data_IF_830688905539
#
_entry.id   IF_830688905539
#
_cell.length_a   1.000
_cell.length_b   1.000
_cell.length_c   1.000
_cell.angle_alpha   90.00
_cell.angle_beta   90.00
_cell.angle_gamma   90.00
#
_symmetry.space_group_name_H-M   'P 1'
#
loop_
_entity.id
_entity.type
_entity.pdbx_description
1 polymer ?
#
# COMPACT_ATOMS: atom_id res chain seq x y z
N UNK A 1 21.42 49.26 24.09
CA UNK A 1 21.23 48.54 25.27
C UNK A 1 19.95 48.00 25.64
N UNK A 2 19.95 46.42 25.63
CA UNK A 2 18.71 45.46 25.36
C UNK A 2 19.69 44.59 26.43
N UNK A 3 18.94 44.14 27.58
CA UNK A 3 19.48 43.28 28.86
C UNK A 3 19.26 42.01 28.31
N UNK A 4 19.88 40.65 28.57
CA UNK A 4 19.75 39.71 28.36
C UNK A 4 19.22 38.86 30.11
N UNK A 5 18.67 38.17 30.16
CA UNK A 5 17.77 37.63 31.09
C UNK A 5 18.43 36.21 30.86
N UNK A 6 19.31 35.59 31.10
CA UNK A 6 19.50 34.28 31.45
C UNK A 6 18.49 33.15 32.74
N UNK A 7 18.17 32.43 31.90
CA UNK A 7 16.70 31.97 33.14
C UNK A 7 17.55 30.54 33.80
N UNK A 8 18.26 30.66 34.34
CA UNK A 8 19.09 28.80 34.96
C UNK A 8 17.89 27.80 34.89
N UNK A 9 17.90 26.99 34.65
CA UNK A 9 16.48 25.91 35.22
C UNK A 9 17.65 25.24 36.06
N UNK A 10 17.09 24.56 37.46
CA UNK A 10 17.53 23.99 37.90
C UNK A 10 17.24 22.72 37.52
N UNK A 11 18.26 21.28 37.33
CA UNK A 11 18.30 19.76 37.24
C UNK A 11 18.20 19.39 38.42
N UNK A 12 16.92 18.82 38.63
CA UNK A 12 16.77 17.86 40.10
C UNK A 12 17.25 16.78 39.80
N UNK A 13 18.11 16.29 40.99
CA UNK A 13 18.96 15.37 41.67
C UNK A 13 17.55 14.30 41.98
N UNK A 14 17.51 13.56 41.20
CA UNK A 14 17.16 12.04 41.55
C UNK A 14 17.83 10.79 42.14
N UNK A 15 17.60 11.03 43.04
CA UNK A 15 17.69 10.15 44.80
C UNK A 15 17.71 8.46 44.13
N UNK A 16 18.19 7.39 43.77
CA UNK A 16 18.78 6.19 43.79
C UNK A 16 18.89 5.61 45.08
N UNK A 17 17.73 4.78 45.50
CA UNK A 17 17.67 4.13 46.62
C UNK A 17 16.58 2.92 46.19
N UNK A 18 16.71 2.39 45.85
CA UNK A 18 15.50 0.81 46.11
C UNK A 18 16.49 -0.12 45.21
N UNK A 19 17.11 -0.45 46.53
CA UNK A 19 17.44 -2.24 46.31
C UNK A 19 16.21 -3.26 46.35
N UNK A 20 15.95 -3.76 45.17
CA UNK A 20 15.46 -4.92 45.35
C UNK A 20 16.09 -6.19 45.56
N UNK A 21 16.70 -6.93 46.85
CA UNK A 21 16.85 -7.81 46.69
C UNK A 21 16.01 -9.22 46.01
N UNK A 22 16.68 -9.40 45.23
CA UNK A 22 16.58 -10.89 44.72
C UNK A 22 16.93 -12.45 45.16
N UNK A 23 15.88 -13.04 45.86
CA UNK A 23 16.29 -14.10 46.65
C UNK A 23 16.38 -15.21 45.68
N UNK A 24 17.74 -15.90 46.19
CA UNK A 24 18.02 -16.87 45.02
C UNK A 24 16.72 -18.00 45.25
N UNK A 25 15.60 -18.45 44.82
CA UNK A 25 14.54 -19.47 44.57
C UNK A 25 15.74 -20.95 44.33
N UNK A 26 16.21 -21.70 44.78
CA UNK A 26 16.85 -23.32 44.85
C UNK A 26 15.46 -24.20 44.53
N UNK A 27 15.07 -24.24 43.17
CA UNK A 27 14.48 -25.43 43.14
C UNK A 27 15.18 -26.69 41.69
N UNK A 28 15.88 -27.39 43.04
CA UNK A 28 16.44 -28.41 42.30
C UNK A 28 15.62 -29.26 41.21
N UNK A 29 15.33 -29.12 40.27
CA UNK A 29 14.85 -30.26 38.88
C UNK A 29 15.75 -30.70 38.06
N UNK A 30 15.88 -32.23 38.62
CA UNK A 30 16.70 -33.13 38.15
C UNK A 30 15.71 -33.49 37.10
N UNK A 31 16.36 -33.01 36.12
CA UNK A 31 15.76 -34.25 34.74
C UNK A 31 16.50 -34.86 34.46
N UNK A 32 15.96 -36.25 34.28
CA UNK A 32 16.52 -37.66 33.37
C UNK A 32 16.43 -37.15 32.54
N UNK A 33 17.44 -37.07 31.34
CA UNK A 33 17.78 -37.58 30.18
C UNK A 33 17.59 -38.94 29.96
N UNK A 34 16.61 -39.83 29.21
CA UNK A 34 16.01 -40.47 29.19
C UNK A 34 15.71 -40.49 27.90
N UNK A 35 17.25 -41.08 27.53
CA UNK A 35 16.59 -41.32 25.44
C UNK A 35 15.83 -41.83 24.98
N UNK A 36 15.12 -41.85 24.72
CA UNK A 36 14.23 -42.37 23.95
C UNK A 36 14.18 -42.79 22.15
N UNK A 37 14.53 -44.13 21.95
CA UNK A 37 14.76 -43.87 20.56
C UNK A 37 13.66 -44.30 19.77
N UNK A 38 13.33 -43.47 18.93
CA UNK A 38 12.25 -43.24 18.05
C UNK A 38 12.69 -43.39 17.07
N UNK A 39 12.04 -45.03 16.56
CA UNK A 39 11.95 -45.45 15.26
C UNK A 39 11.58 -44.52 14.47
N UNK A 40 12.20 -44.58 13.27
CA UNK A 40 11.88 -44.02 12.27
C UNK A 40 10.75 -44.19 11.21
N UNK A 41 9.47 -44.10 11.26
CA UNK A 41 8.97 -44.77 10.15
C UNK A 41 8.31 -43.91 9.51
N UNK A 42 8.64 -43.64 8.28
CA UNK A 42 8.79 -43.10 6.99
C UNK A 42 7.44 -42.92 6.60
N UNK A 43 6.93 -41.61 6.99
CA UNK A 43 5.45 -41.14 6.63
C UNK A 43 5.60 -40.90 5.35
N UNK A 44 5.26 -41.16 4.09
CA UNK A 44 4.92 -40.35 3.00
C UNK A 44 4.46 -38.88 3.44
N UNK A 45 5.55 -37.79 3.03
CA UNK A 45 4.77 -36.87 2.97
C UNK A 45 3.97 -36.54 1.52
N UNK A 46 2.55 -36.03 1.82
CA UNK A 46 1.84 -35.74 0.79
C UNK A 46 1.92 -34.53 1.18
N UNK A 47 2.84 -33.18 -0.16
CA UNK A 47 2.70 -32.21 -0.09
C UNK A 47 1.42 -31.81 0.04
N UNK A 48 1.59 -30.93 0.63
CA UNK A 48 0.47 -29.86 1.10
C UNK A 48 -0.06 -29.06 -0.67
N UNK A 49 -0.74 -29.30 -1.29
CA UNK A 49 -0.40 -28.71 -2.18
C UNK A 49 -0.87 -26.88 -2.13
N UNK A 50 0.02 -26.33 -2.47
CA UNK A 50 0.53 -25.03 -2.14
C UNK A 50 -0.74 -24.35 -2.67
N UNK A 51 -1.35 -23.54 -2.31
CA UNK A 51 -2.33 -22.55 -3.53
C UNK A 51 -1.40 -21.53 -3.96
N UNK A 52 -1.45 -21.64 -5.42
CA UNK A 52 -0.91 -20.84 -6.38
C UNK A 52 -0.75 -19.59 -5.93
N UNK A 53 0.07 -19.19 -5.20
CA UNK A 53 -0.45 -17.69 -4.45
C UNK A 53 -0.41 -15.93 -5.10
N UNK A 54 0.36 -16.75 -6.43
CA UNK A 54 0.28 -15.43 -6.96
C UNK A 54 -1.02 -15.01 -7.96
N UNK A 55 -1.87 -16.23 -7.58
CA UNK A 55 -3.41 -15.62 -7.55
C UNK A 55 -4.22 -14.37 -6.72
N UNK A 56 -3.72 -14.84 -5.72
CA UNK A 56 -4.12 -14.03 -4.60
C UNK A 56 -3.99 -12.20 -4.42
N UNK A 57 -2.81 -12.08 -4.92
CA UNK A 57 -2.07 -10.91 -5.42
C UNK A 57 -3.19 -10.42 -6.73
N UNK A 58 -3.11 -11.18 -7.41
CA UNK A 58 -4.39 -10.70 -8.49
C UNK A 58 -5.30 -10.04 -7.97
N UNK A 59 -6.28 -10.84 -7.24
CA UNK A 59 -7.73 -11.12 -6.90
C UNK A 59 -8.08 -9.58 -6.35
N UNK A 60 -6.65 -9.39 -5.32
CA UNK A 60 -6.87 -8.00 -4.34
C UNK A 60 -6.91 -6.71 -5.44
N UNK A 61 -5.81 -6.61 -6.76
CA UNK A 61 -5.81 -5.29 -7.43
C UNK A 61 -6.76 -5.67 -7.94
N UNK A 62 -7.77 -6.59 -8.31
CA UNK A 62 -9.02 -6.25 -9.14
C UNK A 62 -10.55 -6.11 -8.47
N UNK A 63 -10.40 -6.43 -7.09
CA UNK A 63 -11.77 -5.81 -6.07
C UNK A 63 -11.69 -4.13 -6.12
N UNK A 64 -10.39 -3.30 -6.30
CA UNK A 64 -10.45 -2.32 -5.86
C UNK A 64 -11.17 -1.35 -6.67
N UNK A 65 -10.23 -1.53 -8.32
CA UNK A 65 -10.66 -1.05 -9.45
C UNK A 65 -12.17 -0.91 -10.16
N UNK A 66 -12.79 -2.45 -9.48
CA UNK A 66 -13.97 -2.75 -9.21
C UNK A 66 -14.84 -1.48 -8.92
N UNK A 67 -14.65 -0.43 -7.70
CA UNK A 67 -15.50 0.01 -6.94
C UNK A 67 -15.44 1.47 -6.94
N UNK A 68 -14.56 2.13 -8.15
CA UNK A 68 -14.28 3.41 -8.39
C UNK A 68 -14.80 3.80 -9.73
N UNK A 69 -14.81 3.04 -10.82
CA UNK A 69 -15.93 3.56 -12.15
C UNK A 69 -17.29 3.89 -11.98
N UNK A 70 -17.81 3.64 -10.79
CA UNK A 70 -19.19 4.40 -10.83
C UNK A 70 -18.68 5.95 -10.25
N UNK A 71 -19.52 6.37 -11.21
CA UNK A 71 -19.83 8.29 -11.23
C UNK A 71 -18.60 9.05 -11.85
N UNK A 72 -18.73 9.26 -12.82
CA UNK A 72 -18.92 10.69 -13.46
C UNK A 72 -18.61 10.06 -15.13
N UNK A 73 -20.15 10.64 -15.53
CA UNK A 73 -20.61 10.56 -17.04
C UNK A 73 -20.13 11.70 -17.62
N UNK A 74 -18.99 12.21 -18.18
CA UNK A 74 -19.07 13.98 -18.94
C UNK A 74 -19.97 13.43 -20.28
N UNK A 75 -21.30 14.09 -19.96
CA UNK A 75 -21.80 14.60 -21.02
C UNK A 75 -21.39 14.78 -22.44
N UNK A 76 -20.99 14.10 -23.31
CA UNK A 76 -20.72 14.25 -24.83
C UNK A 76 -21.59 14.79 -25.51
N UNK A 77 -21.56 16.46 -25.79
CA UNK A 77 -21.83 16.99 -26.68
C UNK A 77 -20.87 17.00 -28.13
N UNK A 78 -20.86 16.05 -29.10
CA UNK A 78 -19.87 15.59 -30.10
C UNK A 78 -20.14 16.57 -31.21
N UNK A 79 -19.72 17.78 -31.35
CA UNK A 79 -20.08 18.71 -32.68
C UNK A 79 -18.90 18.21 -33.68
N UNK A 80 -18.50 17.65 -34.15
CA UNK A 80 -17.87 17.12 -35.74
C UNK A 80 -17.62 18.88 -35.89
N UNK A 81 -15.95 19.14 -35.54
CA UNK A 81 -15.15 20.21 -36.26
C UNK A 81 -13.71 19.35 -37.10
N UNK A 82 -13.98 19.13 -38.11
CA UNK A 82 -12.64 18.92 -39.06
C UNK A 82 -11.90 19.92 -39.48
N UNK A 83 -11.28 19.92 -38.76
CA UNK A 83 -9.91 20.58 -39.35
C UNK A 83 -8.78 19.98 -40.32
N UNK A 84 -8.77 20.35 -41.50
CA UNK A 84 -8.17 19.54 -42.75
C UNK A 84 -6.94 20.99 -42.65
N UNK A 85 -5.88 20.67 -42.57
CA UNK A 85 -4.77 21.60 -43.21
C UNK A 85 -3.42 20.90 -43.09
N UNK A 86 -2.57 20.35 -43.86
CA UNK A 86 -1.91 20.78 -44.86
C UNK A 86 -0.67 21.61 -45.06
N UNK A 87 0.15 20.92 -44.98
CA UNK A 87 1.37 21.39 -45.84
C UNK A 87 2.71 22.36 -45.42
N UNK A 88 3.34 21.69 -45.16
CA UNK A 88 4.99 21.98 -45.96
C UNK A 88 5.74 23.12 -45.90
N UNK A 89 6.96 23.39 -45.63
CA UNK A 89 8.17 24.18 -45.95
C UNK A 89 8.30 25.17 -45.59
N UNK A 90 9.44 26.06 -45.70
CA UNK A 90 11.09 25.76 -46.08
C UNK A 90 11.25 27.16 -45.40
N UNK A 91 12.73 27.53 -45.56
CA UNK A 91 13.68 28.20 -45.59
C UNK A 91 13.65 29.93 -45.77
N UNK A 92 14.87 30.15 -44.95
CA UNK A 92 14.65 31.49 -44.95
C UNK A 92 15.46 32.41 -45.75
N UNK A 93 14.93 33.80 -46.05
CA UNK A 93 15.46 34.46 -47.10
C UNK A 93 15.40 35.81 -46.46
N UNK A 94 16.56 36.48 -46.39
CA UNK A 94 16.23 38.15 -45.73
C UNK A 94 16.55 38.73 -47.16
N UNK A 95 15.22 39.63 -47.03
CA UNK A 95 15.36 41.06 -47.78
C UNK A 95 14.77 41.54 -47.45
N UNK A 96 15.39 43.13 -46.80
CA UNK A 96 15.05 44.37 -46.72
C UNK A 96 13.97 45.11 -46.73
N UNK A 97 13.85 45.34 -45.42
CA UNK A 97 12.32 46.40 -44.69
C UNK A 97 12.18 47.65 -46.02
N UNK A 98 10.89 47.83 -46.35
CA UNK A 98 10.65 49.15 -47.02
C UNK A 98 9.65 49.17 -45.99
N UNK A 99 9.37 50.19 -45.27
CA UNK A 99 8.26 50.29 -44.00
C UNK A 99 6.82 50.96 -44.88
N UNK A 100 6.22 50.63 -44.78
CA UNK A 100 4.67 51.06 -45.96
C UNK A 100 3.98 50.82 -44.28
N UNK A 101 3.49 51.73 -43.55
CA UNK A 101 2.44 52.56 -42.58
C UNK A 101 0.73 51.45 -43.23
N UNK A 102 0.72 50.51 -42.97
CA UNK A 102 -0.93 50.07 -43.03
C UNK A 102 -1.42 50.73 -41.85
N UNK A 103 -2.12 51.55 -41.68
CA UNK A 103 -3.37 51.90 -40.78
C UNK A 103 -4.64 50.93 -40.87
N UNK A 104 -4.15 49.15 -40.34
CA UNK A 104 -5.18 48.16 -40.04
C UNK A 104 -6.46 48.74 -39.30
N UNK A 105 -7.40 48.86 -39.57
CA UNK A 105 -8.13 48.85 -38.55
C UNK A 105 -8.85 47.48 -38.13
N UNK A 106 -8.18 47.34 -36.61
CA UNK A 106 -8.11 46.21 -35.72
C UNK A 106 -9.92 46.11 -35.22
N UNK A 107 -10.44 45.28 -36.28
CA UNK A 107 -11.88 44.69 -35.33
C UNK A 107 -11.40 44.50 -33.51
N UNK A 108 -11.75 45.08 -32.90
CA UNK A 108 -12.08 44.12 -31.40
C UNK A 108 -12.90 43.40 -31.21
N UNK A 109 -12.98 42.50 -31.88
CA UNK A 109 -13.86 41.24 -31.76
C UNK A 109 -12.80 39.81 -31.21
N UNK A 110 -11.70 39.73 -30.81
CA UNK A 110 -11.00 38.65 -30.41
C UNK A 110 -10.72 38.43 -28.83
N UNK A 111 -11.48 39.27 -28.08
CA UNK A 111 -11.36 38.59 -26.48
C UNK A 111 -12.31 37.53 -25.67
N UNK A 112 -12.97 37.20 -26.42
CA UNK A 112 -13.31 36.26 -26.24
C UNK A 112 -13.29 34.57 -26.35
N UNK A 113 -12.49 34.31 -27.28
CA UNK A 113 -11.37 33.07 -27.65
C UNK A 113 -11.05 33.08 -26.54
N UNK A 114 -10.21 33.94 -25.68
CA UNK A 114 -8.54 33.55 -24.67
C UNK A 114 -9.86 32.92 -23.61
N UNK A 115 -10.83 32.93 -22.82
CA UNK A 115 -11.42 33.07 -21.57
C UNK A 115 -11.50 31.33 -21.88
N UNK A 116 -12.17 30.80 -23.34
CA UNK A 116 -12.73 29.45 -23.15
C UNK A 116 -11.44 28.54 -22.96
N UNK A 117 -10.29 28.97 -23.92
CA UNK A 117 -9.39 28.26 -23.60
C UNK A 117 -8.20 28.21 -22.90
N UNK A 118 -8.22 28.95 -21.71
CA UNK A 118 -7.68 29.46 -20.43
C UNK A 118 -8.51 28.25 -19.37
N UNK A 119 -10.08 28.20 -19.21
CA UNK A 119 -10.48 27.37 -18.65
C UNK A 119 -10.82 25.94 -19.01
N UNK A 120 -10.39 25.57 -20.17
CA UNK A 120 -10.30 24.50 -20.65
C UNK A 120 -9.06 23.46 -20.50
N UNK A 121 -7.69 24.64 -20.17
CA UNK A 121 -6.47 24.62 -19.65
C UNK A 121 -6.25 24.33 -18.28
N UNK A 122 -7.45 24.72 -17.11
CA UNK A 122 -7.31 24.72 -15.83
C UNK A 122 -7.92 23.67 -15.59
N UNK A 123 -8.71 22.81 -16.36
CA UNK A 123 -9.53 22.09 -16.26
C UNK A 123 -8.63 20.84 -16.55
N UNK A 124 -7.73 20.60 -17.43
CA UNK A 124 -6.77 19.17 -18.04
C UNK A 124 -6.36 19.25 -16.95
N UNK A 125 -5.39 20.26 -16.01
CA UNK A 125 -3.89 20.82 -15.31
C UNK A 125 -4.59 19.79 -14.17
N UNK A 126 -5.64 20.30 -13.54
CA UNK A 126 -7.14 19.62 -12.33
C UNK A 126 -7.10 18.28 -12.39
N UNK A 127 -7.46 17.72 -14.01
CA UNK A 127 -7.30 16.45 -14.24
C UNK A 127 -6.07 15.90 -13.88
N UNK A 128 -5.34 15.67 -14.29
CA UNK A 128 -3.47 15.70 -14.41
C UNK A 128 -3.12 15.55 -12.70
N UNK A 129 -3.43 16.44 -12.12
CA UNK A 129 -2.66 16.42 -10.53
C UNK A 129 -3.87 14.91 -9.88
N UNK A 130 -4.86 15.39 -10.20
CA UNK A 130 -5.94 14.03 -9.24
C UNK A 130 -5.55 12.71 -9.65
N UNK A 131 -5.08 12.41 -11.33
CA UNK A 131 -4.41 11.17 -11.67
C UNK A 131 -3.04 10.78 -11.13
N UNK A 132 -2.35 11.94 -10.66
CA UNK A 132 -0.99 11.83 -10.18
C UNK A 132 -1.49 11.21 -8.84
N UNK A 133 -2.24 11.80 -8.37
CA UNK A 133 -2.09 11.46 -6.96
C UNK A 133 -2.70 10.00 -6.72
N UNK A 134 -4.07 9.89 -7.26
CA UNK A 134 -4.46 8.37 -7.40
C UNK A 134 -3.36 7.30 -7.94
N UNK A 135 -2.66 7.42 -8.89
CA UNK A 135 -1.50 6.68 -9.13
C UNK A 135 -0.42 6.59 -8.22
N UNK A 136 -0.37 7.50 -7.20
CA UNK A 136 0.93 7.83 -6.24
C UNK A 136 0.28 6.79 -5.26
N UNK A 137 -0.97 6.98 -4.40
CA UNK A 137 -2.02 6.37 -3.48
C UNK A 137 -2.63 4.29 -4.10
N UNK A 138 -2.52 4.35 -5.43
CA UNK A 138 -1.96 2.62 -5.72
C UNK A 138 -0.70 2.26 -5.19
N UNK A 139 0.18 2.96 -5.92
CA UNK A 139 1.34 2.64 -5.32
C UNK A 139 2.06 2.40 -4.43
N UNK A 140 1.76 2.93 -2.95
CA UNK A 140 1.95 2.56 -2.21
C UNK A 140 0.83 1.59 -1.19
N UNK A 141 -0.75 1.53 -1.71
CA UNK A 141 -1.10 0.55 -0.91
C UNK A 141 -0.63 -0.46 -1.24
N UNK A 142 -0.24 -0.88 -3.34
CA UNK A 142 0.76 -1.96 -3.28
C UNK A 142 1.71 -2.50 -2.60
N UNK A 143 2.58 -1.67 -2.56
CA UNK A 143 3.73 -1.57 -1.77
C UNK A 143 3.30 -2.43 -0.09
N UNK A 144 2.82 -1.60 0.40
CA UNK A 144 1.84 -2.22 1.61
C UNK A 144 1.37 -3.66 1.62
N UNK A 145 0.66 -4.03 0.68
CA UNK A 145 0.24 -5.15 0.70
C UNK A 145 1.00 -6.98 0.55
N UNK A 146 2.58 -5.47 -0.23
CA UNK A 146 3.68 -6.49 -0.69
C UNK A 146 4.24 -7.36 0.23
N UNK A 147 4.49 -5.73 1.86
CA UNK A 147 5.17 -5.63 3.42
C UNK A 147 4.33 -6.86 3.82
N UNK A 148 2.86 -6.74 3.79
CA UNK A 148 2.32 -7.35 4.78
C UNK A 148 2.66 -8.90 4.66
N UNK A 149 2.26 -9.12 2.80
CA UNK A 149 3.01 -10.52 2.61
C UNK A 149 4.60 -10.97 3.27
N UNK A 150 4.98 -9.87 3.15
CA UNK A 150 6.82 -10.26 3.31
C UNK A 150 7.14 -10.32 4.51
N UNK A 151 6.40 -9.93 5.86
CA UNK A 151 6.06 -9.97 7.09
C UNK A 151 5.75 -11.23 7.54
N UNK A 152 4.38 -11.89 7.12
CA UNK A 152 3.71 -12.88 7.42
C UNK A 152 4.46 -14.01 6.80
N UNK A 153 5.46 -14.16 5.75
CA UNK A 153 6.12 -15.48 5.46
C UNK A 153 7.12 -15.05 6.44
N UNK A 154 8.04 -14.01 6.78
CA UNK A 154 9.73 -14.06 7.61
C UNK A 154 9.08 -14.38 8.81
N UNK A 155 8.04 -14.07 9.47
CA UNK A 155 7.57 -14.35 11.31
C UNK A 155 7.21 -15.88 11.13
N UNK A 156 6.98 -16.60 9.68
CA UNK A 156 6.34 -18.21 9.57
C UNK A 156 4.85 -18.21 10.34
N UNK A 157 4.00 -16.99 10.36
CA UNK A 157 2.70 -17.05 10.28
C UNK A 157 2.22 -17.89 9.17
N UNK A 158 2.97 -17.62 8.01
CA UNK A 158 2.27 -18.80 7.25
C UNK A 158 2.57 -20.29 7.15
N UNK A 159 2.99 -20.67 8.45
CA UNK A 159 3.23 -22.08 8.28
C UNK A 159 2.27 -22.25 9.35
N UNK A 160 1.47 -21.27 10.11
CA UNK A 160 0.41 -21.68 11.11
C UNK A 160 -0.89 -21.18 10.66
N UNK A 161 -0.80 -20.49 9.78
CA UNK A 161 -1.91 -20.43 9.27
C UNK A 161 -3.27 -21.42 8.81
N UNK A 162 -3.98 -21.31 8.83
CA UNK A 162 -5.21 -22.24 8.22
C UNK A 162 -6.35 -21.77 7.72
N UNK A 163 -6.89 -22.13 6.31
CA UNK A 163 -7.85 -21.32 5.92
C UNK A 163 -9.01 -20.99 6.91
N UNK A 164 -9.59 -19.74 6.90
CA UNK A 164 -10.63 -19.55 8.46
C UNK A 164 -10.23 -18.82 9.92
N UNK A 165 -9.55 -19.50 9.96
CA UNK A 165 -8.59 -18.76 11.24
C UNK A 165 -8.47 -17.35 11.31
N UNK A 166 -9.14 -16.97 12.87
CA UNK A 166 -9.48 -15.38 13.13
C UNK A 166 -8.05 -14.74 13.02
N UNK A 167 -8.70 -13.68 12.27
CA UNK A 167 -7.64 -12.33 11.86
C UNK A 167 -6.43 -12.46 12.97
N UNK A 168 -7.60 -12.03 14.24
CA UNK A 168 -6.84 -11.44 15.76
C UNK A 168 -5.87 -12.56 15.94
N UNK A 169 -5.50 -13.61 16.03
CA UNK A 169 -4.43 -14.32 16.13
C UNK A 169 -3.35 -14.37 15.87
N UNK A 170 -3.23 -13.11 14.58
CA UNK A 170 -2.05 -12.62 13.77
C UNK A 170 -2.25 -11.37 14.39
N UNK A 171 -0.46 -10.83 14.47
CA UNK A 171 -0.51 -9.71 14.64
C UNK A 171 -1.07 -8.82 13.64
N UNK A 172 -1.41 -7.06 14.21
CA UNK A 172 -2.54 -6.09 14.08
C UNK A 172 -1.82 -5.45 12.56
N UNK A 173 -0.41 -5.78 12.42
CA UNK A 173 -0.26 -5.40 10.89
C UNK A 173 -0.26 -6.03 9.65
N UNK A 174 -0.24 -7.27 10.11
CA UNK A 174 -0.72 -8.15 8.88
C UNK A 174 -2.12 -8.74 8.93
N UNK A 175 -3.02 -8.29 9.75
CA UNK A 175 -4.62 -8.78 10.13
C UNK A 175 -5.05 -8.62 8.85
N UNK A 176 -5.61 -7.55 8.26
CA UNK A 176 -5.58 -7.11 6.93
C UNK A 176 -5.63 -8.35 6.01
N UNK A 177 -4.37 -8.38 6.06
CA UNK A 177 -3.87 -9.35 4.43
C UNK A 177 -4.35 -10.70 4.81
N UNK A 178 -4.14 -11.39 6.25
CA UNK A 178 -5.23 -12.62 6.55
C UNK A 178 -6.72 -12.98 6.54
N UNK A 179 -7.23 -11.62 6.30
CA UNK A 179 -8.87 -11.40 6.21
C UNK A 179 -8.79 -11.70 4.99
N UNK A 180 -8.11 -11.07 3.73
CA UNK A 180 -7.66 -11.32 2.66
C UNK A 180 -7.48 -12.48 2.48
N UNK A 181 -6.66 -13.59 2.60
CA UNK A 181 -6.55 -14.63 2.77
C UNK A 181 -7.90 -15.67 2.67
N UNK A 182 -8.10 -15.31 3.72
CA UNK A 182 -9.51 -15.42 4.32
C UNK A 182 -10.75 -15.59 2.83
N UNK A 183 -10.91 -14.43 2.45
CA UNK A 183 -12.46 -14.29 2.03
C UNK A 183 -11.59 -14.91 0.42
N UNK A 184 -10.53 -14.86 -0.52
CA UNK A 184 -9.67 -15.72 -1.32
C UNK A 184 -10.45 -17.09 -0.66
N UNK A 185 -9.96 -18.04 0.10
CA UNK A 185 -10.59 -19.16 0.23
C UNK A 185 -12.18 -19.63 0.12
N UNK A 186 -12.98 -18.73 0.13
CA UNK A 186 -14.22 -18.67 0.43
C UNK A 186 -14.83 -18.85 -0.71
N UNK A 187 -14.19 -18.12 -1.77
CA UNK A 187 -14.40 -18.22 -2.95
C UNK A 187 -14.37 -18.70 -4.16
N UNK A 188 -12.83 -20.06 -3.68
CA UNK A 188 -12.41 -20.99 -4.11
C UNK A 188 -13.85 -22.08 -3.51
N UNK A 189 -14.14 -22.39 -2.67
CA UNK A 189 -15.30 -23.38 -2.06
C UNK A 189 -16.54 -23.06 -2.49
N UNK A 190 -16.98 -22.00 -2.66
CA UNK A 190 -18.66 -21.27 -3.91
C UNK A 190 -18.55 -21.84 -5.57
N UNK A 191 -17.13 -21.91 -5.85
CA UNK A 191 -17.03 -21.93 -7.43
C UNK A 191 -17.06 -23.57 -7.74
N UNK A 192 -16.32 -24.53 -6.75
CA UNK A 192 -16.47 -25.89 -7.04
C UNK A 192 -17.15 -26.74 -7.16
N UNK A 193 -18.58 -26.48 -6.62
CA UNK A 193 -19.99 -27.35 -6.16
C UNK A 193 -21.07 -26.64 -7.49
N UNK A 194 -20.92 -25.75 -8.15
CA UNK A 194 -21.59 -25.84 -8.94
C UNK A 194 -21.63 -26.35 -10.40
N UNK A 195 -21.78 -27.56 -10.18
CA UNK A 195 -22.15 -28.54 -11.18
C UNK A 195 -23.36 -28.21 -12.12
N UNK A 196 -22.97 -27.81 -13.09
CA UNK A 196 -24.29 -27.66 -14.36
C UNK A 196 -26.04 -27.71 -13.98
N UNK A 197 -26.35 -26.55 -14.07
CA UNK A 197 -27.10 -26.03 -14.43
C UNK A 197 -27.20 -24.52 -14.92
N UNK A 198 -27.58 -24.84 -16.22
CA UNK A 198 -27.65 -23.73 -17.16
C UNK A 198 -28.90 -22.74 -16.81
N UNK A 199 -28.65 -21.53 -16.23
CA UNK A 199 -30.14 -20.98 -16.57
C UNK A 199 -29.37 -19.32 -16.36
N UNK A 200 -29.90 -18.66 -17.70
CA UNK A 200 -29.10 -18.15 -18.40
C UNK A 200 -29.24 -16.64 -18.16
N UNK A 201 -29.75 -16.22 -15.99
CA UNK A 201 -29.59 -15.12 -15.91
C UNK A 201 -29.01 -14.48 -15.60
N UNK A 202 -28.83 -13.15 -16.24
CA UNK A 202 -27.81 -11.91 -15.65
C UNK A 202 -27.80 -11.25 -14.21
N UNK A 203 -27.44 -12.30 -13.58
CA UNK A 203 -27.63 -11.49 -12.33
C UNK A 203 -26.07 -10.10 -12.16
N UNK A 204 -27.16 -9.45 -12.14
CA UNK A 204 -26.07 -8.13 -11.53
C UNK A 204 -25.71 -8.19 -10.25
N UNK A 205 -24.61 -9.13 -10.10
CA UNK A 205 -23.85 -9.07 -8.51
C UNK A 205 -23.93 -7.36 -7.99
N UNK A 206 -24.80 -7.02 -7.04
CA UNK A 206 -24.90 -5.52 -6.35
C UNK A 206 -23.78 -6.46 -5.24
N UNK A 207 -23.00 -5.79 -4.90
CA UNK A 207 -22.20 -5.94 -3.88
C UNK A 207 -22.68 -5.08 -2.22
N UNK A 208 -23.65 -6.60 -1.67
CA UNK A 208 -24.24 -6.75 -0.76
C UNK A 208 -23.13 -6.76 0.58
N UNK A 209 -22.22 -6.05 0.95
CA UNK A 209 -21.35 -6.19 2.16
C UNK A 209 -22.48 -6.75 2.89
N UNK A 210 -22.50 -8.43 2.75
CA UNK A 210 -23.49 -8.95 4.02
C UNK A 210 -22.20 -8.88 4.98
N UNK A 211 -22.48 -8.19 5.92
CA UNK A 211 -21.80 -7.85 7.49
C UNK A 211 -21.90 -9.35 8.06
N UNK A 212 -20.94 -10.34 7.67
CA UNK A 212 -20.96 -11.66 7.75
C UNK A 212 -21.20 -11.83 9.67
N UNK A 213 -22.12 -12.29 10.15
CA UNK A 213 -22.81 -12.32 11.10
C UNK A 213 -21.81 -13.11 12.17
N UNK A 214 -20.94 -13.12 13.00
CA UNK A 214 -19.45 -13.39 13.41
C UNK A 214 -18.39 -12.74 13.66
N UNK A 215 -18.33 -11.77 12.67
CA UNK A 215 -16.83 -10.98 12.39
C UNK A 215 -16.88 -9.96 13.63
N UNK A 216 -16.47 -10.67 15.01
CA UNK A 216 -16.38 -9.85 16.17
C UNK A 216 -15.80 -8.47 15.60
N UNK A 217 -15.76 -7.11 16.15
CA UNK A 217 -15.71 -5.54 16.34
C UNK A 217 -14.19 -5.68 16.81
N UNK A 218 -12.72 -5.79 15.64
CA UNK A 218 -11.68 -5.91 16.08
C UNK A 218 -11.24 -4.22 16.46
N UNK A 219 -11.26 -3.29 17.45
CA UNK A 219 -11.05 -2.03 17.41
C UNK A 219 -9.56 -2.05 17.26
N UNK A 220 -8.80 -2.63 17.50
CA UNK A 220 -7.32 -2.38 17.51
C UNK A 220 -6.90 -2.36 15.75
N UNK A 221 -7.73 -3.10 15.09
CA UNK A 221 -7.65 -3.16 13.36
C UNK A 221 -8.17 -2.18 13.11
N UNK A 222 -9.23 -1.34 13.27
CA UNK A 222 -10.24 -0.16 12.85
C UNK A 222 -9.07 1.13 13.30
N UNK A 223 -8.62 1.31 14.70
CA UNK A 223 -7.78 2.09 14.78
C UNK A 223 -6.36 2.15 14.01
N UNK A 224 -6.25 0.86 13.44
CA UNK A 224 -4.69 0.77 12.82
C UNK A 224 -5.06 1.09 11.44
N UNK A 225 -6.70 1.23 10.54
CA UNK A 225 -6.68 0.92 9.58
C UNK A 225 -6.73 2.64 8.98
N UNK A 226 -7.26 3.11 10.33
CA UNK A 226 -7.44 5.07 10.42
C UNK A 226 -6.38 5.60 10.05
N UNK A 227 -5.04 5.15 10.10
CA UNK A 227 -4.03 5.62 9.91
C UNK A 227 -3.83 5.49 8.25
N UNK A 228 -2.99 6.48 7.82
CA UNK A 228 -2.11 6.96 6.45
C UNK A 228 -1.45 5.56 6.21
N UNK A 229 -1.76 5.21 4.60
CA UNK A 229 -1.23 3.62 4.22
C UNK A 229 1.16 4.15 4.39
N UNK A 230 1.23 5.52 4.11
CA UNK A 230 2.69 5.72 4.50
C UNK A 230 3.06 5.61 5.77
N UNK A 231 1.88 5.45 6.96
CA UNK A 231 2.02 5.35 8.25
C UNK A 231 2.47 4.00 8.84
N UNK A 232 1.35 3.24 7.44
CA UNK A 232 1.43 1.80 8.02
C UNK A 232 2.48 1.33 7.50
N UNK A 233 3.00 1.45 6.40
CA UNK A 233 4.29 1.03 5.67
C UNK A 233 5.41 1.29 6.66
N UNK A 234 5.33 2.54 7.06
CA UNK A 234 6.38 3.23 7.87
C UNK A 234 6.72 2.16 9.29
N UNK A 235 5.81 1.52 9.99
CA UNK A 235 5.01 0.77 11.06
C UNK A 235 5.87 -0.61 10.93
N UNK A 236 5.74 -1.11 9.55
CA UNK A 236 5.10 -2.49 9.32
C UNK A 236 7.02 -2.36 8.71
N UNK A 237 7.69 -1.25 8.36
CA UNK A 237 9.05 -1.54 7.77
C UNK A 237 10.08 -1.03 9.50
N UNK A 238 9.68 -0.42 10.38
CA UNK A 238 10.15 -0.60 11.35
C UNK A 238 10.46 -2.07 12.15
N UNK A 239 8.82 -2.66 12.20
CA UNK A 239 9.06 -3.76 12.51
C UNK A 239 10.03 -4.71 12.09
N UNK A 240 10.00 -4.83 10.69
CA UNK A 240 10.73 -5.47 10.03
C UNK A 240 12.40 -5.45 10.08
N UNK A 241 12.51 -4.40 10.09
CA UNK A 241 13.71 -4.01 10.41
C UNK A 241 14.51 -4.57 12.38
N UNK A 242 13.72 -4.44 13.02
CA UNK A 242 13.98 -4.69 14.62
C UNK A 242 14.05 -5.86 14.70
N UNK A 243 12.98 -7.05 14.08
CA UNK A 243 12.74 -8.10 14.53
C UNK A 243 13.56 -8.99 13.90
N UNK A 244 13.16 -8.86 12.28
CA UNK A 244 14.33 -9.59 11.14
C UNK A 244 15.29 -9.56 10.91
N UNK A 245 15.89 -8.44 10.91
CA UNK A 245 16.82 -7.44 9.92
C UNK A 245 16.50 -7.80 9.06
N UNK A 246 15.77 -7.13 8.72
CA UNK A 246 15.03 -6.87 7.15
C UNK A 246 14.77 -5.61 6.54
N UNK A 247 15.45 -4.68 5.40
CA UNK A 247 14.99 -3.51 4.65
C UNK A 247 14.34 -3.92 3.52
N UNK A 248 12.81 -3.48 4.00
CA UNK A 248 12.02 -3.29 2.53
C UNK A 248 12.42 -2.59 1.24
N UNK A 249 13.11 -2.01 1.78
CA UNK A 249 13.77 -0.55 0.25
C UNK A 249 15.13 -1.31 -0.19
N UNK A 250 15.76 -1.24 0.41
CA UNK A 250 17.19 -2.73 -0.03
C UNK A 250 16.60 -3.90 -0.60
N UNK A 251 15.23 -4.70 -0.30
CA UNK A 251 14.99 -5.64 -0.35
C UNK A 251 15.76 -6.59 0.22
N UNK A 252 16.94 -6.59 1.27
CA UNK A 252 18.00 -7.73 1.55
C UNK A 252 17.51 -7.50 3.02
N UNK A 253 17.81 -8.97 3.61
CA UNK A 253 17.71 -9.60 5.20
C UNK A 253 19.10 -9.69 5.61
N UNK A 254 20.10 -8.46 6.77
CA UNK A 254 20.51 -9.03 7.30
C UNK A 254 20.79 -9.98 8.41
N UNK A 255 22.11 -10.31 8.79
CA UNK A 255 22.70 -10.94 9.73
C UNK A 255 21.88 -10.78 10.77
N UNK A 256 22.10 -9.41 11.38
CA UNK A 256 21.77 -9.10 12.71
C UNK A 256 21.77 -7.19 12.39
N UNK A 257 21.27 -6.97 13.82
CA UNK A 257 21.14 -5.16 13.64
C UNK A 257 22.38 -4.37 13.50
N UNK A 258 23.68 -5.03 13.94
CA UNK A 258 24.83 -4.39 13.37
C UNK A 258 25.29 -4.31 12.03
N UNK A 259 24.91 -5.23 11.31
CA UNK A 259 24.75 -5.00 9.89
C UNK A 259 24.14 -4.19 9.15
N UNK A 260 22.90 -4.43 9.38
CA UNK A 260 21.87 -3.41 9.20
C UNK A 260 22.35 -2.05 9.69
N UNK A 261 22.41 -1.25 10.56
CA UNK A 261 22.94 -0.02 10.58
C UNK A 261 24.34 0.38 9.39
N UNK A 262 24.97 -0.81 9.71
CA UNK A 262 26.36 -0.44 8.36
C UNK A 262 26.62 -0.28 6.95
N UNK A 263 25.23 -1.35 6.83
CA UNK A 263 25.13 -1.48 5.31
C UNK A 263 23.64 -0.85 4.37
N UNK A 264 22.40 -0.43 5.45
CA UNK A 264 21.48 0.37 4.69
C UNK A 264 21.37 1.52 5.36
N UNK A 265 21.04 2.65 3.59
CA UNK A 265 21.31 4.07 3.96
C UNK A 265 20.26 4.48 4.75
N UNK A 266 19.60 4.15 5.21
CA UNK A 266 18.53 4.62 6.26
C UNK A 266 17.35 4.02 6.29
N UNK A 267 16.33 4.74 7.10
CA UNK A 267 14.78 4.25 7.67
C UNK A 267 13.73 4.15 6.20
N UNK A 268 14.20 5.33 5.91
CA UNK A 268 12.85 5.92 4.55
C UNK A 268 13.24 5.64 3.12
N UNK A 269 12.43 6.07 2.58
CA UNK A 269 12.50 5.35 0.87
C UNK A 269 13.35 6.70 0.47
N UNK A 270 13.70 7.38 0.78
CA UNK A 270 14.13 8.81 0.17
C UNK A 270 16.12 8.46 0.42
N UNK A 271 16.10 7.61 1.62
CA UNK A 271 17.53 7.56 1.82
C UNK A 271 17.85 6.38 1.18
N UNK A 272 17.16 5.89 0.10
CA UNK A 272 17.53 4.66 -0.65
C UNK A 272 17.52 5.05 -2.42
N UNK A 273 17.31 6.46 -2.11
CA UNK A 273 17.27 6.73 -3.85
C UNK A 273 18.72 7.09 -4.34
#
# INVERSE_FOLDING_TARGET
>A
MIAEETKKRHIGTIDKDDSYKISPSKKDHNISNKRVKLDNTIEKEVDPLEPDFADISRVIMTEEKSSQDKEIQPSSSTDDISIVDKDQNSTGSKRNSVSVEFISKRNNYSDDITEYNIEKNINEDKYRRRNSIIEGEDKLINQWHKLQKIAFEKTGDAKIYKPGDDPRDFNVLWRGYVKVLNKACKKVKTSGEKKDNDIDGEVEIENKIVKEPGLQEDPELELFDEMTTEEKIMKLNIFLRSEIYFCCYCGVRYKNEQELYEHCPGIKQEDHE
#
